data_IF_496811194156
#
_entry.id   IF_496811194156
#
_cell.length_a   1.000
_cell.length_b   1.000
_cell.length_c   1.000
_cell.angle_alpha   90.00
_cell.angle_beta   90.00
_cell.angle_gamma   90.00
#
_symmetry.space_group_name_H-M   'P 1'
#
loop_
_entity.id
_entity.type
_entity.pdbx_description
1 polymer ?
#
# COMPACT_ATOMS: atom_id res chain seq x y z
N UNK A 1 16.24 -7.09 3.04
CA UNK A 1 15.27 -6.10 2.11
C UNK A 1 14.05 -5.96 2.89
N UNK A 2 13.34 -4.87 2.56
CA UNK A 2 12.23 -3.64 3.01
C UNK A 2 11.07 -3.54 1.69
N UNK A 3 9.66 -3.11 2.41
CA UNK A 3 9.21 -3.06 1.32
C UNK A 3 7.98 -1.88 2.14
N UNK A 4 7.78 -1.31 1.04
CA UNK A 4 6.53 -0.16 0.82
C UNK A 4 5.31 -0.58 0.06
N UNK A 5 4.32 -0.61 0.41
CA UNK A 5 3.10 -1.68 0.07
C UNK A 5 1.68 -0.33 0.09
N UNK A 6 1.22 -0.56 -1.11
CA UNK A 6 -0.42 0.20 -1.28
C UNK A 6 -1.20 -1.15 -1.35
N UNK A 7 -2.27 -1.35 -0.20
CA UNK A 7 -3.44 -2.58 0.18
C UNK A 7 -4.51 -1.10 -0.70
N UNK A 8 -5.21 -2.20 -1.13
CA UNK A 8 -6.85 -1.85 -1.21
C UNK A 8 -7.96 -2.50 -0.98
N UNK A 9 -9.04 -2.45 -0.78
CA UNK A 9 -10.29 -3.29 -0.34
C UNK A 9 -10.94 -3.46 -2.09
N UNK A 10 -11.48 -4.83 -2.10
CA UNK A 10 -12.11 -5.40 -2.88
C UNK A 10 -13.66 -5.25 -2.41
N UNK A 11 -14.57 -4.42 -3.68
CA UNK A 11 -15.81 -4.22 -2.98
C UNK A 11 -16.76 -5.75 -3.34
N UNK A 12 -17.94 -5.46 -2.24
CA UNK A 12 -18.68 -7.15 -2.81
C UNK A 12 -18.97 -7.19 -4.10
N UNK A 13 -19.92 -8.25 -4.55
CA UNK A 13 -20.51 -7.86 -5.91
C UNK A 13 -21.44 -7.14 -5.76
N UNK A 14 -21.76 -6.00 -6.93
CA UNK A 14 -22.37 -4.97 -7.01
C UNK A 14 -22.25 -3.77 -5.99
N UNK A 15 -21.14 -4.14 -5.43
CA UNK A 15 -21.25 -2.74 -4.61
C UNK A 15 -19.69 -1.67 -5.45
N UNK A 16 -19.96 -0.35 -5.62
CA UNK A 16 -18.53 0.14 -5.60
C UNK A 16 -18.57 1.38 -4.31
N UNK A 17 -17.34 0.95 -4.10
CA UNK A 17 -16.47 1.20 -3.03
C UNK A 17 -15.65 2.83 -3.67
N UNK A 18 -16.15 3.73 -3.00
CA UNK A 18 -14.40 4.97 -3.32
C UNK A 18 -13.17 4.50 -3.09
N UNK A 19 -12.75 5.21 -3.69
CA UNK A 19 -11.09 4.71 -3.51
C UNK A 19 -10.31 5.15 -1.98
N UNK A 20 -10.21 4.00 -2.10
CA UNK A 20 -9.34 3.88 -0.33
C UNK A 20 -8.15 2.87 -1.07
N UNK A 21 -6.84 3.66 -0.53
CA UNK A 21 -5.81 2.92 -0.20
C UNK A 21 -4.96 2.81 1.02
N UNK A 22 -4.50 2.03 1.58
CA UNK A 22 -3.57 2.13 2.80
C UNK A 22 -1.80 1.66 1.86
N UNK A 23 -1.22 2.88 2.85
CA UNK A 23 0.35 2.98 2.81
C UNK A 23 1.27 2.54 3.80
N UNK A 24 1.40 1.11 3.37
CA UNK A 24 2.21 0.52 5.00
C UNK A 24 3.93 0.17 4.68
N UNK A 25 4.44 -0.02 5.76
CA UNK A 25 6.22 -0.71 5.61
C UNK A 25 5.62 -2.29 6.27
N UNK A 26 6.95 -3.29 5.16
CA UNK A 26 7.16 -4.34 6.27
C UNK A 26 8.62 -4.67 5.53
N UNK A 27 8.82 -5.37 6.95
CA UNK A 27 10.12 -6.31 6.06
C UNK A 27 10.18 -7.64 5.59
N UNK A 28 8.45 -7.70 5.87
CA UNK A 28 8.54 -9.20 4.89
C UNK A 28 7.69 -8.98 3.59
N UNK A 29 7.58 -10.01 2.93
CA UNK A 29 6.80 -9.60 1.47
C UNK A 29 5.32 -9.38 2.16
N UNK A 30 4.57 -7.88 1.41
CA UNK A 30 3.09 -7.89 1.63
C UNK A 30 2.27 -8.63 2.07
N UNK A 31 1.95 -10.13 1.19
CA UNK A 31 0.99 -11.22 1.32
C UNK A 31 1.00 -11.31 2.43
N UNK A 32 2.73 -11.87 2.87
CA UNK A 32 2.47 -12.57 4.02
C UNK A 32 1.93 -11.62 4.93
N UNK A 33 2.17 -10.61 5.50
CA UNK A 33 1.23 -9.24 6.13
C UNK A 33 -0.36 -9.26 6.04
N UNK A 34 -0.97 -9.57 4.94
CA UNK A 34 -1.97 -9.70 4.29
C UNK A 34 -2.77 -10.93 5.20
N UNK A 35 -2.11 -12.48 4.80
CA UNK A 35 -2.56 -13.21 5.30
C UNK A 35 -2.53 -13.68 7.08
N UNK A 36 -1.53 -12.40 7.50
CA UNK A 36 -1.08 -12.72 8.98
C UNK A 36 -2.06 -11.40 9.88
N UNK A 37 -2.13 -10.60 9.37
CA UNK A 37 -2.67 -9.29 10.36
C UNK A 37 -3.70 -8.91 9.56
N UNK A 38 -3.59 -8.38 8.27
CA UNK A 38 -4.58 -7.46 7.71
C UNK A 38 -5.82 -7.69 7.21
N UNK A 39 -5.96 -8.80 7.12
CA UNK A 39 -7.64 -9.06 6.76
C UNK A 39 -8.32 -9.94 7.72
N UNK A 40 -7.34 -9.88 9.18
CA UNK A 40 -8.04 -10.03 10.21
C UNK A 40 -9.40 -8.57 10.80
N UNK A 41 -10.66 -8.98 11.15
CA UNK A 41 -11.26 -8.19 11.31
C UNK A 41 -11.88 -7.36 10.00
N UNK A 42 -11.09 -7.29 8.91
CA UNK A 42 -12.05 -6.80 8.02
C UNK A 42 -13.38 -7.75 7.42
N UNK A 43 -14.29 -7.23 7.23
CA UNK A 43 -15.44 -7.58 6.31
C UNK A 43 -15.20 -8.11 4.87
N UNK A 44 -14.39 -7.00 4.16
CA UNK A 44 -14.03 -7.15 3.10
C UNK A 44 -12.39 -7.79 2.96
N UNK A 45 -12.80 -8.06 1.93
CA UNK A 45 -11.46 -8.81 1.01
C UNK A 45 -10.36 -7.54 0.51
N UNK A 46 -9.05 -8.02 0.85
CA UNK A 46 -8.03 -7.06 0.68
C UNK A 46 -7.05 -7.42 -0.75
N UNK A 47 -5.79 -6.82 -1.30
CA UNK A 47 -5.72 -7.20 -1.67
C UNK A 47 -4.16 -6.14 -1.85
N UNK A 48 -3.11 -6.59 -2.30
CA UNK A 48 -1.77 -5.60 -2.31
C UNK A 48 -2.16 -4.83 -3.99
N UNK A 49 -1.96 -4.02 -3.80
CA UNK A 49 -2.33 -3.17 -5.47
C UNK A 49 -1.06 -2.75 -5.81
N UNK A 50 0.11 -2.53 -5.28
CA UNK A 50 1.07 -2.42 -5.82
C UNK A 50 2.17 -2.34 -4.49
N UNK A 51 3.61 -2.85 -4.53
CA UNK A 51 4.62 -2.95 -3.71
C UNK A 51 6.09 -2.54 -4.37
N UNK A 52 6.78 -1.99 -3.61
CA UNK A 52 7.57 -1.19 -3.57
C UNK A 52 9.27 -1.80 -2.89
N UNK A 53 10.47 -2.35 -3.28
CA UNK A 53 11.51 -3.18 -3.37
C UNK A 53 12.49 -1.85 -1.92
N UNK A 54 13.07 -1.75 -1.19
CA UNK A 54 13.94 -1.21 -0.68
C UNK A 54 14.92 -1.84 -0.14
N UNK A 55 16.42 -1.56 -0.34
CA UNK A 55 17.89 -2.44 -0.31
C UNK A 55 17.65 -2.52 1.91
N UNK A 56 17.23 -1.24 2.79
CA UNK A 56 17.57 -0.96 3.75
C UNK A 56 15.63 -1.15 4.38
N UNK A 57 15.32 -1.35 6.18
CA UNK A 57 14.28 -1.11 6.73
C UNK A 57 14.73 0.47 6.76
N UNK A 58 15.73 1.10 6.81
CA UNK A 58 15.67 2.75 6.76
C UNK A 58 14.92 3.52 5.79
N UNK A 59 15.33 2.66 4.55
CA UNK A 59 14.66 3.39 3.12
C UNK A 59 13.58 3.53 3.36
N UNK A 60 13.09 2.09 2.62
CA UNK A 60 11.53 1.75 3.24
C UNK A 60 10.63 2.72 4.17
N UNK A 61 11.24 2.45 5.49
CA UNK A 61 10.60 3.12 6.52
C UNK A 61 10.38 4.82 6.17
N UNK A 62 11.70 5.16 5.55
CA UNK A 62 11.61 7.06 5.04
C UNK A 62 10.58 7.15 4.17
N UNK A 63 10.17 6.35 3.26
CA UNK A 63 9.50 6.54 1.75
C UNK A 63 8.44 6.00 2.12
N UNK A 64 7.66 5.67 2.80
CA UNK A 64 6.40 5.53 3.55
C UNK A 64 5.99 6.58 4.29
N UNK A 65 7.35 7.18 5.30
CA UNK A 65 6.84 8.62 5.96
C UNK A 65 6.90 9.60 4.74
N UNK A 66 7.53 9.63 3.78
CA UNK A 66 7.45 10.60 3.20
C UNK A 66 6.16 10.67 2.21
N UNK A 67 5.40 9.17 1.78
CA UNK A 67 4.19 9.27 1.05
C UNK A 67 2.98 9.83 2.40
N UNK A 68 3.48 9.32 3.84
CA UNK A 68 2.13 9.60 4.58
C UNK A 68 2.23 11.49 4.61
N UNK A 69 3.29 12.09 4.22
CA UNK A 69 3.37 13.06 4.46
C UNK A 69 2.86 14.01 2.85
N UNK A 70 2.97 13.61 1.86
CA UNK A 70 2.74 13.77 0.69
C UNK A 70 1.25 13.66 0.31
N UNK A 71 0.97 12.89 0.73
CA UNK A 71 -0.22 12.97 0.42
C UNK A 71 -1.98 12.85 1.80
N UNK A 72 -1.08 13.77 2.89
CA UNK A 72 -1.18 13.97 4.55
C UNK A 72 -3.17 14.66 4.26
N UNK A 73 -3.47 15.51 3.45
CA UNK A 73 -4.59 15.92 2.87
C UNK A 73 -6.01 14.97 2.95
N UNK A 74 -5.35 13.72 1.94
CA UNK A 74 -6.08 12.60 1.85
C UNK A 74 -6.04 11.42 2.92
N UNK A 75 -5.45 11.81 3.97
CA UNK A 75 -5.93 10.91 5.20
C UNK A 75 -7.18 11.05 5.72
N UNK A 76 -7.31 9.41 6.25
CA UNK A 76 -8.97 9.99 6.81
C UNK A 76 -8.91 8.97 8.12
N UNK A 77 -8.20 7.64 8.38
CA UNK A 77 -8.28 7.13 9.27
C UNK A 77 -6.75 6.30 9.77
N UNK A 78 -5.90 6.73 10.41
CA UNK A 78 -4.48 5.69 10.55
C UNK A 78 -4.00 5.52 9.55
N UNK A 79 -4.10 4.47 8.65
CA UNK A 79 -3.07 4.52 7.71
C UNK A 79 -3.59 4.49 6.13
N UNK A 80 -4.97 4.98 6.52
CA UNK A 80 -6.07 5.01 4.65
C UNK A 80 -6.31 6.34 4.69
N UNK A 81 -5.62 6.56 3.16
CA UNK A 81 -5.95 7.99 2.30
C UNK A 81 -7.28 7.39 1.50
N UNK A 82 -7.91 8.59 1.18
CA UNK A 82 -9.23 8.85 0.47
C UNK A 82 -8.58 9.20 -1.21
N UNK A 83 -7.68 8.47 -1.45
CA UNK A 83 -7.46 8.99 -2.90
C UNK A 83 -7.10 7.49 -3.97
N UNK A 84 -7.02 7.74 -5.16
CA UNK A 84 -6.74 6.71 -6.07
C UNK A 84 -5.23 6.39 -5.79
N UNK A 85 -5.37 4.69 -5.63
CA UNK A 85 -3.84 3.96 -5.06
C UNK A 85 -2.89 4.65 -6.23
N UNK A 86 -3.11 4.48 -7.91
CA UNK A 86 -2.61 4.70 -8.77
C UNK A 86 -1.84 5.77 -9.32
N UNK A 87 -2.50 6.94 -8.30
CA UNK A 87 -1.56 8.29 -8.17
C UNK A 87 -0.50 8.15 -7.11
N UNK A 88 -0.67 7.36 -6.17
CA UNK A 88 0.05 6.89 -5.43
C UNK A 88 1.16 5.99 -5.95
N UNK A 89 1.16 4.74 -6.58
CA UNK A 89 2.04 4.16 -7.23
C UNK A 89 2.54 4.74 -8.20
N UNK A 90 2.34 5.91 -8.76
CA UNK A 90 3.11 6.82 -9.90
C UNK A 90 4.07 8.08 -9.60
N UNK A 91 3.62 8.25 -7.93
CA UNK A 91 4.39 9.12 -7.04
C UNK A 91 5.58 8.59 -6.65
N UNK A 92 5.30 7.31 -6.41
CA UNK A 92 6.77 6.05 -5.90
C UNK A 92 7.37 6.28 -6.71
N UNK A 93 6.85 5.46 -8.44
CA UNK A 93 7.66 5.57 -9.39
C UNK A 93 8.23 6.64 -9.50
N UNK A 94 8.41 7.89 -9.57
CA UNK A 94 8.51 9.28 -9.81
C UNK A 94 9.66 9.87 -9.01
N UNK A 95 9.77 9.11 -7.89
CA UNK A 95 10.77 9.25 -6.49
C UNK A 95 11.76 7.78 -6.62
N UNK A 96 12.16 7.58 -7.78
CA UNK A 96 12.60 6.15 -8.05
C UNK A 96 12.67 4.94 -7.33
N UNK A 97 11.30 4.84 -6.71
CA UNK A 97 11.15 3.66 -5.85
C UNK A 97 11.32 2.56 -7.20
N UNK A 98 11.48 0.88 -6.58
CA UNK A 98 11.55 -0.29 -7.97
C UNK A 98 10.44 -0.66 -7.21
N UNK A 99 9.86 -0.35 -8.15
CA UNK A 99 8.38 -1.91 -7.95
C UNK A 99 8.33 -3.17 -8.05
N UNK A 100 7.95 -3.58 -7.19
CA UNK A 100 8.09 -5.25 -7.07
C UNK A 100 6.89 -5.66 -8.22
N UNK A 101 7.75 -6.72 -8.95
CA UNK A 101 7.20 -7.35 -10.01
C UNK A 101 6.06 -8.15 -9.65
N UNK A 102 4.87 -7.69 -9.79
CA UNK A 102 3.55 -9.00 -9.47
C UNK A 102 3.09 -10.02 -10.45
N UNK A 103 3.25 -9.36 -11.49
CA UNK A 103 2.79 -9.85 -12.59
C UNK A 103 3.45 -11.66 -13.17
N UNK A 104 5.18 -11.52 -12.35
CA UNK A 104 5.87 -12.56 -12.41
C UNK A 104 5.66 -13.84 -12.10
N UNK A 105 4.45 -14.09 -11.61
CA UNK A 105 3.87 -15.23 -10.71
C UNK A 105 3.01 -15.81 -11.57
#
# INVERSE_FOLDING_TARGET
MAYVYLIVEEPFAGEVLKEWVKIGYSKNPPEWRIDANLTRGNPRSIRVAAAFEYESNDEAWNAEKSAHKEFKQYLRQKEWFQLDWQMVKQWFIQQGAKLRDESAK
#
